data_IF_234443987030
#
_entry.id   IF_234443987030
#
_cell.length_a   1.000
_cell.length_b   1.000
_cell.length_c   1.000
_cell.angle_alpha   90.00
_cell.angle_beta   90.00
_cell.angle_gamma   90.00
#
_symmetry.space_group_name_H-M   'P 1'
#
loop_
_entity.id
_entity.type
_entity.pdbx_description
1 polymer ?
#
# COMPACT_ATOMS: atom_id res chain seq x y z
N UNK A 1 -28.09 -8.06 -1.51
CA UNK A 1 -27.66 -6.89 -2.32
C UNK A 1 -27.77 -5.75 -1.20
N UNK A 2 -28.60 -5.59 0.09
CA UNK A 2 -27.56 -4.50 1.07
C UNK A 2 -26.94 -4.88 1.57
N UNK A 3 -25.88 -5.96 1.63
CA UNK A 3 -24.50 -6.40 2.05
C UNK A 3 -23.40 -5.95 1.24
N UNK A 4 -23.77 -6.51 -0.36
CA UNK A 4 -22.78 -5.61 -1.13
C UNK A 4 -23.10 -4.49 -0.73
N UNK A 5 -24.02 -3.69 -1.36
CA UNK A 5 -24.01 -1.94 -1.17
C UNK A 5 -23.08 -1.65 0.22
N UNK A 6 -22.88 -2.13 1.44
CA UNK A 6 -22.60 -1.75 2.60
C UNK A 6 -20.67 -2.08 2.21
N UNK A 7 -20.49 -2.84 1.50
CA UNK A 7 -18.91 -3.41 1.31
C UNK A 7 -19.00 -2.46 0.27
N UNK A 8 -19.23 -2.02 -0.61
CA UNK A 8 -19.19 -1.04 -2.00
C UNK A 8 -18.64 0.11 -1.20
N UNK A 9 -19.56 0.67 -0.15
CA UNK A 9 -19.45 1.57 0.09
C UNK A 9 -17.95 1.68 1.74
N UNK A 10 -17.79 0.57 2.31
CA UNK A 10 -16.39 0.63 2.78
C UNK A 10 -15.44 0.75 1.85
N UNK A 11 -14.80 -0.17 0.69
CA UNK A 11 -14.41 -0.20 -0.32
C UNK A 11 -13.87 0.77 -0.83
N UNK A 12 -14.79 1.56 -1.57
CA UNK A 12 -14.70 3.16 -1.82
C UNK A 12 -14.28 4.22 -0.89
N UNK A 13 -14.92 3.81 0.47
CA UNK A 13 -14.47 5.04 1.38
C UNK A 13 -12.49 4.61 1.67
N UNK A 14 -12.64 3.39 1.37
CA UNK A 14 -10.90 2.92 2.35
C UNK A 14 -10.22 3.11 1.53
N UNK A 15 -10.57 2.98 -0.26
CA UNK A 15 -9.91 3.98 -1.65
C UNK A 15 -9.40 5.02 -1.22
N UNK A 16 -10.23 5.55 -0.77
CA UNK A 16 -10.09 7.18 -0.96
C UNK A 16 -8.98 7.98 0.13
N UNK A 17 -9.24 7.47 1.20
CA UNK A 17 -8.40 7.07 2.92
C UNK A 17 -6.71 6.77 2.52
N UNK A 18 -6.78 5.57 1.28
CA UNK A 18 -5.40 5.14 1.12
C UNK A 18 -5.15 6.21 -0.13
N UNK A 19 -5.82 6.64 -0.61
CA UNK A 19 -5.31 7.78 -1.71
C UNK A 19 -4.82 9.07 -1.29
N UNK A 20 -5.52 9.41 -0.21
CA UNK A 20 -5.33 11.08 0.90
C UNK A 20 -3.62 10.23 1.96
N UNK A 21 -3.37 9.36 2.29
CA UNK A 21 -2.53 9.39 3.30
C UNK A 21 -0.80 8.47 2.18
N UNK A 22 -1.63 8.73 0.98
CA UNK A 22 -0.10 8.59 -0.02
C UNK A 22 0.36 10.32 -0.21
N UNK A 23 1.74 10.66 -0.42
CA UNK A 23 2.32 11.58 -0.67
C UNK A 23 1.79 12.32 -1.86
N UNK A 24 1.64 13.82 -1.58
CA UNK A 24 1.17 14.71 -2.57
C UNK A 24 1.21 14.70 -4.18
N UNK A 25 2.50 13.89 -4.12
CA UNK A 25 3.33 13.62 -5.27
C UNK A 25 2.60 12.30 -6.17
N UNK A 26 2.41 11.62 -5.58
CA UNK A 26 2.14 10.50 -5.75
C UNK A 26 1.06 10.20 -6.82
N UNK A 27 1.33 9.57 -7.94
CA UNK A 27 0.78 8.86 -8.72
C UNK A 27 -1.38 8.87 -8.90
N UNK A 28 -1.14 7.72 -7.68
CA UNK A 28 -2.90 7.45 -7.12
C UNK A 28 -3.62 8.60 -6.63
N UNK A 29 -2.90 9.45 -5.97
CA UNK A 29 -3.70 10.83 -5.62
C UNK A 29 -4.05 11.73 -6.23
N UNK A 30 -2.89 12.18 -7.56
CA UNK A 30 -3.09 12.70 -8.80
C UNK A 30 -4.03 12.48 -9.45
N UNK A 31 -4.78 11.37 -9.93
CA UNK A 31 -5.42 10.72 -10.68
C UNK A 31 -6.73 10.01 -9.98
N UNK A 32 -6.53 10.18 -8.76
CA UNK A 32 -8.19 9.86 -7.64
C UNK A 32 -9.05 9.70 -8.19
N UNK A 33 -9.76 10.72 -8.60
CA UNK A 33 -11.03 10.71 -9.63
C UNK A 33 -11.08 9.41 -10.46
N UNK A 34 -10.09 9.33 -11.20
CA UNK A 34 -10.05 8.04 -12.60
C UNK A 34 -9.87 7.05 -11.90
N UNK A 35 -9.26 6.68 -10.61
CA UNK A 35 -9.54 5.17 -10.07
C UNK A 35 -10.52 4.72 -9.45
N UNK A 36 -11.12 6.16 -8.96
CA UNK A 36 -12.71 6.07 -8.06
C UNK A 36 -13.77 5.46 -9.06
N UNK A 37 -13.54 6.18 -10.25
CA UNK A 37 -14.36 5.81 -11.41
C UNK A 37 -14.23 4.62 -11.81
N UNK A 38 -12.86 3.90 -11.97
CA UNK A 38 -12.83 2.81 -12.18
C UNK A 38 -12.78 1.71 -10.93
N UNK A 39 -12.62 2.10 -9.87
CA UNK A 39 -13.39 1.18 -8.57
C UNK A 39 -15.01 0.66 -9.04
N UNK A 40 -15.71 2.18 -8.51
CA UNK A 40 -17.35 2.21 -9.16
C UNK A 40 -17.96 1.10 -10.14
N UNK A 41 -16.84 0.88 -11.51
CA UNK A 41 -16.98 0.06 -12.50
C UNK A 41 -16.69 -0.95 -12.28
N UNK A 42 -15.76 -1.33 -11.27
CA UNK A 42 -15.16 -2.51 -11.27
C UNK A 42 -16.46 -3.49 -10.13
N UNK A 43 -16.78 -2.54 -9.10
CA UNK A 43 -17.40 -3.04 -8.06
C UNK A 43 -19.19 -3.38 -8.53
N UNK A 44 -19.73 -2.32 -9.78
CA UNK A 44 -20.84 -2.22 -10.76
C UNK A 44 -20.65 -3.66 -11.00
N UNK A 45 -19.61 -4.35 -11.71
CA UNK A 45 -19.59 -5.70 -12.48
C UNK A 45 -19.44 -6.54 -11.73
N UNK A 46 -18.79 -6.38 -10.08
CA UNK A 46 -18.60 -7.84 -9.40
C UNK A 46 -20.69 -7.68 -8.79
N UNK A 47 -21.13 -6.82 -8.75
CA UNK A 47 -22.33 -6.59 -8.22
C UNK A 47 -22.87 -7.30 -8.77
N UNK A 48 -23.48 -7.14 -10.33
CA UNK A 48 -23.71 -8.11 -11.11
C UNK A 48 -23.66 -9.39 -11.56
N UNK A 49 -22.12 -9.43 -11.55
CA UNK A 49 -22.03 -10.72 -11.71
C UNK A 49 -22.67 -11.82 -10.27
N UNK A 50 -22.23 -11.35 -8.76
CA UNK A 50 -22.78 -11.99 -8.16
C UNK A 50 -24.30 -12.07 -7.79
N UNK A 51 -25.35 -11.38 -8.56
CA UNK A 51 -26.41 -11.56 -8.70
C UNK A 51 -26.51 -12.30 -10.09
N UNK A 52 -25.86 -12.07 -10.61
CA UNK A 52 -26.01 -13.87 -11.98
C UNK A 52 -25.74 -14.50 -11.13
N UNK A 53 -24.77 -15.09 -10.20
CA UNK A 53 -24.52 -16.38 -9.77
C UNK A 53 -25.55 -16.80 -8.77
N UNK A 54 -26.27 -15.99 -7.60
CA UNK A 54 -26.90 -16.34 -6.93
C UNK A 54 -28.18 -16.36 -7.07
N UNK A 55 -28.62 -15.67 -8.33
CA UNK A 55 -30.08 -15.78 -8.67
C UNK A 55 -30.54 -15.85 -10.08
N UNK A 56 -29.45 -16.68 -10.75
CA UNK A 56 -29.31 -16.62 -12.60
C UNK A 56 -29.89 -15.68 -13.58
N UNK A 57 -29.27 -14.53 -13.11
CA UNK A 57 -29.37 -12.96 -13.55
C UNK A 57 -30.45 -12.43 -13.49
N UNK A 58 -32.01 -13.20 -12.50
CA UNK A 58 -33.08 -12.29 -12.59
C UNK A 58 -33.06 -10.85 -11.85
N UNK A 59 -32.68 -10.16 -12.48
CA UNK A 59 -32.86 -8.42 -11.58
C UNK A 59 -33.39 -7.58 -11.68
N UNK A 60 -33.90 -7.80 -10.17
CA UNK A 60 -35.58 -7.17 -10.08
C UNK A 60 -34.90 -5.31 -9.78
N UNK A 61 -36.14 -4.75 -9.99
CA UNK A 61 -36.11 -3.45 -9.84
C UNK A 61 -35.88 -2.90 -8.28
N UNK A 62 -36.05 -3.83 -7.06
CA UNK A 62 -35.52 -3.57 -5.76
C UNK A 62 -33.73 -4.12 -5.48
N UNK A 63 -33.15 -4.64 -6.92
CA UNK A 63 -31.64 -4.47 -5.90
C UNK A 63 -30.67 -3.66 -6.69
N UNK A 64 -30.72 -3.29 -7.81
CA UNK A 64 -29.96 -1.48 -7.60
C UNK A 64 -30.74 -0.46 -5.76
N UNK A 65 -32.05 -0.48 -5.80
CA UNK A 65 -32.32 0.42 -4.90
C UNK A 65 -32.14 -0.53 -3.72
N UNK A 66 -31.70 -1.37 -3.13
CA UNK A 66 -31.45 -2.48 -1.75
C UNK A 66 -29.90 -2.18 -1.89
N UNK A 67 -28.65 -1.90 -2.98
CA UNK A 67 -27.72 -1.25 -3.25
C UNK A 67 -27.63 -0.09 -2.96
N UNK A 68 -28.18 0.98 -3.09
CA UNK A 68 -28.49 2.47 -2.73
C UNK A 68 -28.47 2.40 -1.24
N UNK A 69 -29.54 1.40 -0.81
CA UNK A 69 -29.64 1.62 0.82
C UNK A 69 -28.49 0.60 1.36
N UNK A 70 -27.93 0.24 0.80
CA UNK A 70 -26.64 -0.48 1.16
C UNK A 70 -25.40 0.70 1.54
N UNK A 71 -25.58 1.31 0.70
CA UNK A 71 -24.30 2.17 0.28
C UNK A 71 -25.03 3.84 1.73
N UNK A 72 -26.24 4.29 1.42
CA UNK A 72 -26.43 4.98 2.81
C UNK A 72 -26.31 4.17 4.11
N UNK A 73 -27.02 3.02 4.44
CA UNK A 73 -26.85 2.49 5.58
C UNK A 73 -25.79 2.18 6.16
N UNK A 74 -24.49 1.85 5.14
CA UNK A 74 -23.11 2.02 5.57
C UNK A 74 -22.51 3.61 6.26
N UNK A 75 -22.54 4.47 5.57
CA UNK A 75 -22.26 5.58 5.79
C UNK A 75 -23.20 6.02 7.11
N UNK A 76 -24.33 6.00 7.38
CA UNK A 76 -25.17 6.34 8.42
C UNK A 76 -24.49 5.52 9.67
N UNK A 77 -24.21 3.95 9.67
CA UNK A 77 -24.49 3.12 10.63
C UNK A 77 -22.87 2.69 10.84
N UNK A 78 -22.70 1.89 9.99
CA UNK A 78 -21.32 1.69 9.76
C UNK A 78 -20.02 2.07 9.52
N UNK A 79 -20.17 3.26 9.17
CA UNK A 79 -18.99 3.95 8.96
C UNK A 79 -17.86 4.22 10.20
N UNK A 80 -18.49 4.76 11.07
CA UNK A 80 -17.85 5.05 12.65
C UNK A 80 -17.32 4.08 13.27
N UNK A 81 -17.90 2.26 13.48
CA UNK A 81 -17.24 1.37 13.42
C UNK A 81 -16.44 0.36 13.04
N UNK A 82 -16.47 0.46 11.64
CA UNK A 82 -15.72 0.20 10.75
C UNK A 82 -14.26 1.10 10.95
N UNK A 83 -14.35 2.51 11.38
CA UNK A 83 -12.87 3.47 11.56
C UNK A 83 -12.48 3.10 12.59
N UNK A 84 -13.47 2.34 13.50
CA UNK A 84 -12.87 2.10 15.00
C UNK A 84 -11.71 0.86 14.52
N UNK A 85 -12.42 -0.34 13.97
CA UNK A 85 -12.02 -1.59 13.83
C UNK A 85 -11.10 -1.68 13.08
N UNK A 86 -10.82 -0.70 12.12
CA UNK A 86 -9.26 -0.63 10.92
C UNK A 86 -8.49 0.35 11.99
N UNK A 87 -8.73 0.97 12.75
CA UNK A 87 -7.66 1.35 13.80
C UNK A 87 -7.03 0.54 14.62
N UNK A 88 -8.19 -0.51 14.92
CA UNK A 88 -7.68 -1.58 16.13
C UNK A 88 -6.93 -2.52 15.09
N UNK A 89 -7.37 -3.03 13.87
CA UNK A 89 -6.66 -3.54 12.94
C UNK A 89 -5.42 -3.63 12.61
N UNK A 90 -4.84 -2.00 12.56
CA UNK A 90 -3.88 -1.54 12.33
C UNK A 90 -2.66 -2.10 12.94
N UNK A 91 -3.07 -1.19 14.83
CA UNK A 91 -2.62 -1.24 15.68
C UNK A 91 -2.01 -2.91 16.32
N UNK A 92 -3.11 -4.00 16.05
CA UNK A 92 -3.02 -5.04 16.54
C UNK A 92 -2.69 -5.94 15.91
N UNK A 93 -1.96 -5.24 14.43
CA UNK A 93 -1.97 -6.63 13.36
C UNK A 93 -1.01 -5.66 12.77
N UNK A 94 -1.05 -4.82 11.93
CA UNK A 94 -0.28 -4.55 10.23
C UNK A 94 0.80 -3.68 11.49
N UNK A 95 1.23 -3.01 12.16
CA UNK A 95 1.73 -2.47 13.19
C UNK A 95 3.01 -3.79 13.86
N UNK A 96 2.26 -4.73 14.32
CA UNK A 96 3.87 -5.57 14.80
C UNK A 96 4.61 -6.11 13.77
N UNK A 97 3.72 -6.52 12.51
CA UNK A 97 4.16 -7.38 11.22
C UNK A 97 5.33 -6.10 10.82
N UNK A 98 4.70 -5.00 10.52
CA UNK A 98 5.51 -3.83 9.91
C UNK A 98 7.22 -3.91 11.31
N UNK A 99 6.56 -4.06 12.25
CA UNK A 99 7.86 -3.68 13.23
C UNK A 99 9.10 -4.83 13.11
N UNK A 100 8.59 -6.38 13.13
CA UNK A 100 8.95 -7.86 12.55
C UNK A 100 10.18 -7.44 11.60
N UNK A 101 9.10 -6.90 10.34
CA UNK A 101 9.95 -6.52 8.97
C UNK A 101 10.88 -5.74 9.09
N UNK A 102 10.50 -4.54 10.01
CA UNK A 102 11.56 -3.45 9.92
C UNK A 102 12.79 -4.19 10.75
N UNK A 103 12.45 -4.86 11.49
CA UNK A 103 14.00 -5.47 12.99
C UNK A 103 14.55 -6.30 11.74
N UNK A 104 14.05 -7.32 10.67
CA UNK A 104 14.67 -7.42 10.38
C UNK A 104 15.68 -7.65 9.44
N UNK A 105 14.91 -6.41 8.56
CA UNK A 105 15.69 -5.68 7.57
C UNK A 105 16.59 -4.68 7.76
N UNK A 106 16.79 -4.54 9.38
CA UNK A 106 17.71 -3.66 10.10
C UNK A 106 18.89 -4.73 10.28
N UNK A 107 18.15 -5.75 10.70
CA UNK A 107 19.68 -6.40 10.88
C UNK A 107 20.40 -6.76 9.23
N UNK A 108 19.77 -7.37 9.04
CA UNK A 108 20.50 -7.81 7.66
C UNK A 108 21.59 -6.48 7.17
N UNK A 109 20.96 -5.11 7.01
CA UNK A 109 21.42 -4.14 6.88
C UNK A 109 22.63 -3.59 7.68
N UNK A 110 22.72 -4.12 9.02
CA UNK A 110 24.27 -3.72 10.10
C UNK A 110 24.67 -4.99 9.61
N UNK A 111 24.46 -6.31 9.48
CA UNK A 111 25.19 -7.09 9.01
C UNK A 111 26.06 -7.07 7.56
N UNK A 112 25.34 -6.59 7.08
CA UNK A 112 26.04 -5.52 6.01
C UNK A 112 27.14 -4.59 5.57
N UNK A 113 26.65 -3.92 6.47
CA UNK A 113 27.97 -2.61 6.63
C UNK A 113 29.18 -3.25 7.58
N UNK A 114 28.97 -4.15 9.09
CA UNK A 114 30.36 -4.64 9.54
C UNK A 114 31.08 -5.59 8.39
N UNK A 115 30.37 -6.08 7.00
CA UNK A 115 31.03 -7.07 6.04
C UNK A 115 32.13 -6.00 5.11
N UNK A 116 31.04 -5.09 4.62
CA UNK A 116 32.41 -3.90 3.91
C UNK A 116 32.88 -3.10 4.80
N UNK A 117 33.02 -3.21 6.49
CA UNK A 117 34.23 -2.30 7.11
C UNK A 117 35.27 -3.12 7.00
N UNK A 118 34.73 -4.71 7.13
CA UNK A 118 35.67 -5.33 7.39
C UNK A 118 36.72 -5.19 6.29
N UNK A 119 36.08 -5.64 5.11
CA UNK A 119 36.83 -5.49 3.62
C UNK A 119 37.64 -4.27 3.34
N UNK A 120 36.89 -3.23 4.08
CA UNK A 120 37.91 -2.07 3.49
C UNK A 120 38.80 -2.34 4.25
N UNK A 121 38.72 -2.60 5.62
CA UNK A 121 40.12 -2.33 6.60
C UNK A 121 41.13 -3.38 6.45
N UNK A 122 40.68 -4.15 5.37
CA UNK A 122 41.77 -4.96 4.60
C UNK A 122 42.21 -4.49 3.34
N UNK A 123 41.17 -3.93 2.74
CA UNK A 123 41.67 -2.98 1.62
C UNK A 123 42.40 -1.78 1.45
N UNK A 124 42.96 -1.49 2.86
CA UNK A 124 43.07 0.26 3.66
C UNK A 124 44.52 0.41 3.21
N UNK A 125 45.35 -0.53 3.54
CA UNK A 125 46.83 -0.76 3.53
C UNK A 125 47.23 -0.92 2.16
N UNK A 126 46.18 -1.32 0.79
CA UNK A 126 46.81 -1.49 -0.66
C UNK A 126 46.68 0.03 -1.02
N UNK A 127 45.44 0.76 -0.85
CA UNK A 127 45.57 2.00 -1.04
C UNK A 127 46.28 3.16 -0.93
N UNK A 128 46.70 2.70 0.77
CA UNK A 128 47.69 3.46 1.21
C UNK A 128 49.29 3.56 0.19
N UNK A 129 49.39 2.31 -0.32
CA UNK A 129 50.63 2.18 -1.07
C UNK A 129 50.77 2.91 -2.34
N UNK A 130 49.70 2.65 -2.89
CA UNK A 130 49.48 3.56 -4.38
C UNK A 130 49.36 4.87 -4.20
N UNK A 131 48.81 5.53 -3.14
CA UNK A 131 48.96 7.08 -2.74
C UNK A 131 50.47 7.65 -2.77
N UNK A 132 51.64 6.34 -2.33
CA UNK A 132 52.87 6.79 -1.81
C UNK A 132 53.46 6.71 -2.78
N UNK A 133 53.31 6.17 -4.47
CA UNK A 133 54.35 6.43 -5.27
C UNK A 133 54.46 7.69 -5.10
N UNK A 134 55.51 8.62 -5.33
CA UNK A 134 55.18 10.09 -5.98
C UNK A 134 55.12 10.11 -7.36
N UNK A 135 54.57 11.18 -7.98
CA UNK A 135 54.78 11.60 -9.17
C UNK A 135 55.72 12.54 -9.46
N UNK A 136 56.77 11.43 -9.65
CA UNK A 136 58.20 12.21 -10.30
C UNK A 136 58.58 11.37 -11.27
N UNK A 137 57.47 10.98 -11.96
CA UNK A 137 57.84 10.71 -14.12
C UNK A 137 56.88 11.11 -14.54
N UNK A 138 56.31 12.38 -14.33
CA UNK A 138 55.45 13.02 -15.36
C UNK A 138 56.16 14.69 -15.81
N UNK A 139 57.21 14.45 -15.54
CA UNK A 139 58.14 15.99 -15.96
C UNK A 139 59.63 15.56 -16.34
N UNK A 140 59.56 15.17 -17.57
CA UNK A 140 60.91 14.52 -18.03
C UNK A 140 60.76 14.75 -19.99
N UNK A 141 61.01 15.89 -20.50
CA UNK A 141 61.15 15.89 -22.00
C UNK A 141 59.77 16.24 -22.75
#
# INVERSE_FOLDING_TARGET
MIASGVAAGFLVESFRDSCQALRPGALLRRYQGLFEILLWLVLGIASFYLLFYLRDGAWRIYDPLAQIVGIITYELWFRQPMLIGRRVFIRLVVQPIWWILHLVVTIIRHIVRILVKILMVIIWPFLKIIKKIPRRSLQKK
#
